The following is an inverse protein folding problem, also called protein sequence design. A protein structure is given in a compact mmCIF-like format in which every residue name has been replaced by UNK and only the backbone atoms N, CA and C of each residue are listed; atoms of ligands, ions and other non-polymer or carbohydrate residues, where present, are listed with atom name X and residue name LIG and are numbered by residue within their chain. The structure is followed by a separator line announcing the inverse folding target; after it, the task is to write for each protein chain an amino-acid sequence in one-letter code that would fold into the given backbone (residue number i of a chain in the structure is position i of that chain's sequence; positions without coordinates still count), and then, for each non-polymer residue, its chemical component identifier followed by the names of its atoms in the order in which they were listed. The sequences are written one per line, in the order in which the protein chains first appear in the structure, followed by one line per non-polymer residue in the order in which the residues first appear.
data_IF_040396849227
#
_entry.id   IF_040396849227
#
_cell.length_a   1.000
_cell.length_b   1.000
_cell.length_c   1.000
_cell.angle_alpha   90.00
_cell.angle_beta   90.00
_cell.angle_gamma   90.00
#
_symmetry.space_group_name_H-M   'P 1'
#
loop_
_entity.id
_entity.type
_entity.pdbx_description
1 polymer ?
#
# COMPACT_ATOMS: atom_id res chain seq x y z
N UNK A 1 -1.05 -15.20 -16.90
CA UNK A 1 -2.64 -14.68 -16.43
C UNK A 1 -1.98 -14.83 -14.91
N UNK A 2 -2.38 -13.85 -14.27
CA UNK A 2 -2.82 -14.41 -12.51
C UNK A 2 -3.37 -15.48 -11.96
N UNK A 3 -2.74 -16.75 -11.45
CA UNK A 3 -3.37 -17.93 -11.27
C UNK A 3 -3.98 -17.19 -9.67
N UNK A 4 -5.63 -17.01 -10.07
CA UNK A 4 -6.73 -16.90 -8.89
C UNK A 4 -6.83 -15.37 -8.69
N UNK A 5 -7.78 -15.21 -9.37
CA UNK A 5 -8.39 -13.80 -8.54
C UNK A 5 -8.64 -14.90 -7.13
N UNK A 6 -8.21 -14.62 -5.93
CA UNK A 6 -8.92 -15.05 -4.57
C UNK A 6 -10.26 -15.13 -4.70
N UNK A 7 -10.57 -15.11 -3.36
CA UNK A 7 -12.02 -15.08 -2.56
C UNK A 7 -12.42 -13.53 -3.34
N UNK A 8 -13.97 -13.58 -3.67
CA UNK A 8 -14.15 -12.48 -4.48
C UNK A 8 -14.38 -11.16 -2.79
N UNK A 9 -13.87 -9.90 -3.53
CA UNK A 9 -14.08 -9.21 -2.21
C UNK A 9 -14.93 -9.28 -1.92
N UNK A 10 -15.31 -9.29 0.11
CA UNK A 10 -15.93 -9.08 1.04
C UNK A 10 -16.57 -7.80 1.35
N UNK A 11 -17.81 -7.33 1.46
CA UNK A 11 -18.48 -5.70 1.61
C UNK A 11 -17.55 -4.99 2.80
N UNK A 12 -16.73 -3.96 2.30
CA UNK A 12 -15.84 -3.63 2.97
C UNK A 12 -16.35 -2.71 4.19
N UNK A 13 -17.50 -2.28 4.00
CA UNK A 13 -18.48 -1.20 5.08
C UNK A 13 -18.82 -2.50 5.94
N UNK A 14 -19.28 -3.35 5.98
CA UNK A 14 -19.48 -3.98 7.07
C UNK A 14 -18.48 -5.06 7.46
N UNK A 15 -17.21 -5.54 6.59
CA UNK A 15 -16.55 -6.00 7.45
C UNK A 15 -14.81 -5.41 7.39
N UNK A 16 -14.57 -4.32 6.91
CA UNK A 16 -13.40 -3.84 7.41
C UNK A 16 -12.25 -4.08 8.42
N UNK A 17 -13.15 -3.90 9.52
CA UNK A 17 -12.27 -4.87 10.81
C UNK A 17 -11.76 -6.30 10.83
N UNK A 18 -12.34 -7.05 9.70
CA UNK A 18 -11.85 -8.63 9.36
C UNK A 18 -10.89 -8.66 8.20
N UNK A 19 -10.81 -7.44 7.89
CA UNK A 19 -9.61 -7.89 6.65
C UNK A 19 -8.38 -7.96 6.99
N UNK A 20 -7.66 -8.93 6.09
CA UNK A 20 -6.45 -9.67 7.16
C UNK A 20 -5.70 -9.00 5.76
N UNK A 21 -4.12 -9.15 5.68
CA UNK A 21 -2.97 -7.63 4.79
C UNK A 21 -3.45 -8.66 3.55
N UNK A 22 -3.59 -9.76 3.25
CA UNK A 22 -4.08 -10.05 1.79
C UNK A 22 -5.34 -9.09 1.02
N UNK A 23 -6.32 -9.40 1.56
CA UNK A 23 -7.33 -8.58 1.84
C UNK A 23 -7.08 -7.03 1.26
N UNK A 24 -6.13 -6.38 2.24
CA UNK A 24 -6.15 -4.87 2.66
C UNK A 24 -5.61 -4.74 0.82
N UNK A 25 -4.19 -5.58 0.36
CA UNK A 25 -3.48 -5.41 -0.43
C UNK A 25 -4.25 -5.67 -2.01
N UNK A 26 -5.34 -6.59 -2.00
CA UNK A 26 -5.71 -6.86 -3.04
C UNK A 26 -6.93 -5.33 -3.33
N UNK A 27 -7.78 -5.27 -1.90
CA UNK A 27 -8.43 -3.87 -2.20
C UNK A 27 -7.64 -2.66 -2.79
N UNK A 28 -6.03 -2.51 -2.86
CA UNK A 28 -5.23 -1.15 -2.71
C UNK A 28 -5.01 -1.83 -3.98
N UNK A 29 -4.50 -3.12 -4.42
CA UNK A 29 -4.00 -3.35 -6.25
C UNK A 29 -4.63 -3.14 -7.31
N UNK A 30 -6.06 -3.64 -6.83
CA UNK A 30 -6.95 -4.08 -7.87
C UNK A 30 -8.44 -3.18 -8.18
N UNK A 31 -8.68 -3.07 -6.71
CA UNK A 31 -10.09 -2.13 -6.54
C UNK A 31 -10.20 -0.96 -6.06
N UNK A 32 -9.24 -0.19 -5.73
CA UNK A 32 -9.44 1.06 -5.20
C UNK A 32 -9.34 2.32 -5.85
N UNK A 33 -7.69 2.14 -6.82
CA UNK A 33 -8.33 3.14 -8.06
C UNK A 33 -9.66 3.15 -8.59
N UNK A 34 -10.56 2.29 -9.53
CA UNK A 34 -11.70 2.63 -10.35
C UNK A 34 -13.01 2.72 -9.82
N UNK A 35 -12.54 1.98 -8.39
CA UNK A 35 -13.45 2.44 -7.20
C UNK A 35 -13.37 3.68 -6.82
N UNK A 36 -12.45 4.41 -6.27
CA UNK A 36 -12.43 5.70 -5.92
C UNK A 36 -12.44 6.40 -7.17
N UNK A 37 -12.66 6.50 -8.99
CA UNK A 37 -12.17 7.58 -9.25
C UNK A 37 -13.18 8.61 -9.48
N UNK A 38 -14.68 7.77 -9.17
CA UNK A 38 -15.98 8.71 -9.02
C UNK A 38 -16.14 9.68 -7.59
N UNK A 39 -15.61 9.75 -6.83
CA UNK A 39 -15.80 10.00 -5.59
C UNK A 39 -14.64 10.59 -4.56
N UNK A 40 -13.40 10.70 -5.37
CA UNK A 40 -12.02 11.33 -4.75
C UNK A 40 -12.16 12.52 -5.99
N UNK A 41 -11.71 13.75 -5.91
CA UNK A 41 -11.34 14.94 -6.52
C UNK A 41 -9.84 14.38 -7.55
N UNK A 42 -9.60 14.66 -8.32
CA UNK A 42 -8.56 14.34 -9.48
C UNK A 42 -7.08 14.59 -8.66
N UNK A 43 -7.25 15.64 -7.94
CA UNK A 43 -5.84 15.79 -7.46
C UNK A 43 -5.38 14.55 -5.85
N UNK A 44 -6.39 13.88 -5.30
CA UNK A 44 -6.25 12.75 -4.38
C UNK A 44 -6.07 11.39 -5.38
N UNK A 45 -7.11 11.47 -6.54
CA UNK A 45 -6.92 9.93 -6.59
C UNK A 45 -5.83 10.16 -7.75
N UNK A 46 -5.02 11.13 -8.37
CA UNK A 46 -3.42 10.99 -8.33
C UNK A 46 -2.43 10.63 -7.27
N UNK A 47 -2.39 11.45 -6.21
CA UNK A 47 -1.71 10.85 -5.23
C UNK A 47 -2.03 9.51 -4.82
N UNK A 48 -3.47 9.00 -4.77
CA UNK A 48 -3.51 7.69 -4.52
C UNK A 48 -3.14 6.75 -5.44
N UNK A 49 -3.14 6.92 -6.90
CA UNK A 49 -2.51 6.12 -8.06
C UNK A 49 -1.24 5.96 -7.38
N UNK A 50 -0.43 7.39 -7.01
CA UNK A 50 1.41 7.30 -6.68
C UNK A 50 1.33 6.09 -5.56
N UNK A 51 0.41 6.45 -4.46
CA UNK A 51 0.59 5.33 -3.12
C UNK A 51 0.05 3.57 -4.18
N UNK A 52 -0.62 3.49 -4.44
CA UNK A 52 -0.86 2.01 -5.29
C UNK A 52 0.20 1.58 -6.12
N UNK A 53 0.59 2.79 -7.06
CA UNK A 53 2.40 2.40 -7.61
C UNK A 53 3.37 1.69 -6.91
N UNK A 54 3.78 2.50 -5.30
CA UNK A 54 4.66 2.27 -4.58
C UNK A 54 4.18 1.04 -4.25
N UNK A 55 2.96 0.33 -3.55
CA UNK A 55 2.89 -0.22 -3.07
C UNK A 55 3.07 -1.72 -3.97
N UNK A 56 2.82 -2.00 -5.44
CA UNK A 56 2.97 -2.69 -6.41
C UNK A 56 4.28 -2.97 -6.22
N UNK A 57 5.52 -2.06 -7.06
CA UNK A 57 6.65 -1.72 -6.42
C UNK A 57 7.31 -2.56 -5.42
N UNK A 58 6.99 -2.43 -3.74
CA UNK A 58 6.99 -3.26 -3.05
C UNK A 58 7.09 -4.59 -2.55
N UNK A 59 5.85 -4.77 -3.52
CA UNK A 59 5.29 -6.15 -3.54
C UNK A 59 6.20 -7.58 -4.39
N UNK A 60 7.10 -6.55 -5.52
CA UNK A 60 8.17 -7.68 -6.28
C UNK A 60 8.80 -8.35 -5.53
N UNK A 61 9.32 -9.75 -5.87
CA UNK A 61 10.38 -10.63 -5.52
C UNK A 61 11.67 -9.87 -5.31
N UNK A 62 12.11 -8.95 -6.49
CA UNK A 62 13.47 -8.31 -6.31
C UNK A 62 13.35 -6.97 -6.89
N UNK A 63 13.43 -6.45 -6.38
CA UNK A 63 13.61 -4.53 -6.09
C UNK A 63 14.85 -4.00 -6.56
N UNK A 64 15.36 -3.49 -7.34
CA UNK A 64 16.32 -3.15 -8.12
C UNK A 64 16.47 -1.42 -7.39
N UNK A 65 17.78 -0.63 -6.71
CA UNK A 65 17.84 0.11 -6.82
C UNK A 65 17.12 1.41 -7.48
N UNK A 66 16.94 1.46 -8.69
CA UNK A 66 16.22 2.37 -9.10
C UNK A 66 14.48 2.42 -8.95
N UNK A 67 14.03 1.21 -8.48
CA UNK A 67 12.96 0.84 -8.04
C UNK A 67 12.63 1.38 -6.39
N UNK A 68 13.78 0.91 -5.76
CA UNK A 68 13.56 1.59 -4.50
C UNK A 68 14.04 2.98 -4.40
N UNK A 69 14.68 3.78 -5.39
CA UNK A 69 14.23 4.82 -5.76
C UNK A 69 12.66 5.96 -6.26
N UNK A 70 12.23 4.76 -6.60
CA UNK A 70 11.23 5.18 -7.37
C UNK A 70 9.99 5.07 -6.29
N UNK A 71 10.25 4.25 -5.34
CA UNK A 71 9.20 3.95 -4.18
C UNK A 71 9.36 4.84 -3.29
N UNK A 72 10.27 5.83 -2.96
CA UNK A 72 10.96 6.54 -2.27
C UNK A 72 10.35 7.85 -2.75
N UNK A 73 10.19 8.27 -3.78
CA UNK A 73 9.91 9.18 -4.52
C UNK A 73 8.26 9.24 -4.90
N UNK A 74 7.86 8.38 -5.10
CA UNK A 74 6.19 7.87 -4.95
C UNK A 74 5.11 8.08 -3.77
N UNK A 75 6.14 7.70 -2.17
CA UNK A 75 5.84 8.07 -1.12
C UNK A 75 5.95 9.02 -0.75
N UNK A 76 7.00 9.46 -1.19
CA UNK A 76 7.24 11.61 -0.37
C UNK A 76 5.68 12.41 -1.48
N UNK A 77 5.36 11.91 -2.93
CA UNK A 77 4.96 12.58 -3.59
C UNK A 77 3.37 12.80 -3.40
N UNK A 78 3.43 11.21 -2.64
CA UNK A 78 1.75 10.47 -1.83
C UNK A 78 1.88 11.92 -0.87
N UNK A 79 3.01 11.61 0.35
CA UNK A 79 2.60 12.21 1.80
C UNK A 79 2.38 14.09 1.60
N UNK A 80 3.49 14.43 0.44
CA UNK A 80 3.34 15.93 0.23
C UNK A 80 2.02 16.44 -0.60
N UNK A 81 1.14 15.91 -0.81
CA UNK A 81 0.06 16.43 -1.48
C UNK A 81 -0.77 16.78 -0.54
N UNK A 82 -0.80 16.92 0.70
CA UNK A 82 -1.52 17.62 1.82
C UNK A 82 -0.88 18.79 2.23
N UNK A 83 -1.47 19.84 2.39
CA UNK A 83 -1.57 21.27 2.70
C UNK A 83 0.04 21.29 4.02
N UNK A 84 0.75 21.70 4.07
CA UNK A 84 1.76 21.77 4.97
C UNK A 84 1.43 21.89 6.52
N UNK A 85 0.20 22.43 6.57
CA UNK A 85 -0.47 22.78 7.59
C UNK A 85 -1.25 21.46 8.35
N UNK A 86 -1.09 20.28 7.57
CA UNK A 86 -1.66 19.59 8.04
C UNK A 86 -0.77 18.06 8.22
N UNK A 87 0.73 18.03 8.36
CA UNK A 87 1.59 17.48 8.99
C UNK A 87 1.37 17.16 9.83
N UNK A 88 1.05 17.94 11.38
CA UNK A 88 1.18 17.30 12.56
C UNK A 88 -0.72 16.68 13.11
N UNK A 89 -1.63 17.05 11.81
CA UNK A 89 -2.64 15.63 12.02
C UNK A 89 -2.22 14.56 11.04
N UNK A 90 -1.77 13.99 10.50
CA UNK A 90 -1.28 13.08 9.47
C UNK A 90 -0.87 12.01 10.86
N UNK A 91 -1.32 11.00 10.76
CA UNK A 91 -1.04 9.44 11.21
C UNK A 91 0.22 8.70 10.93
N UNK A 92 0.55 8.48 12.46
CA UNK A 92 2.23 7.90 12.45
C UNK A 92 2.32 6.96 10.96
N UNK A 93 1.49 5.97 11.13
CA UNK A 93 1.36 5.16 9.99
C UNK A 93 1.85 5.51 8.51
N UNK A 94 1.15 6.53 8.26
CA UNK A 94 1.41 7.71 7.47
C UNK A 94 3.07 7.96 6.86
N UNK A 95 3.57 9.13 8.06
CA UNK A 95 4.87 9.08 8.21
C UNK A 95 5.29 7.93 8.08
N UNK A 96 5.59 6.61 8.64
CA UNK A 96 6.06 5.23 8.67
C UNK A 96 6.21 5.19 6.98
N UNK A 97 5.37 5.57 5.73
CA UNK A 97 6.02 5.43 4.40
C UNK A 97 6.98 5.63 4.00
N UNK A 98 7.68 6.97 4.29
CA UNK A 98 8.70 7.54 3.95
C UNK A 98 9.69 6.82 4.26
N UNK A 99 9.80 5.96 5.57
CA UNK A 99 10.97 4.99 5.66
C UNK A 99 10.43 3.85 4.55
N UNK A 100 10.16 3.59 4.32
CA UNK A 100 9.90 2.09 3.75
C UNK A 100 10.77 1.74 2.84
N UNK A 101 11.36 2.57 1.69
CA UNK A 101 12.81 2.56 1.11
C UNK A 101 13.76 2.15 1.50
N UNK A 102 14.12 2.86 2.74
CA UNK A 102 15.37 2.76 3.47
C UNK A 102 14.77 1.24 4.33
N UNK A 103 13.89 0.82 4.65
CA UNK A 103 13.61 -0.44 5.43
C UNK A 103 14.14 -1.50 4.55
N UNK A 104 13.28 -1.56 3.01
CA UNK A 104 13.56 -2.49 2.46
C UNK A 104 14.83 -2.89 1.73
N UNK A 105 15.58 -1.54 1.65
CA UNK A 105 17.35 -1.49 1.38
C UNK A 105 18.03 -2.14 2.71
N UNK A 106 17.34 -1.68 4.07
CA UNK A 106 18.22 -2.47 4.88
C UNK A 106 18.16 -4.09 5.53
N UNK A 107 16.42 -4.30 5.20
CA UNK A 107 15.92 -5.91 5.67
C UNK A 107 15.78 -6.27 4.57
N UNK A 108 16.23 -6.09 3.47
CA UNK A 108 15.29 -7.14 2.25
C UNK A 108 13.90 -6.52 1.90
N UNK A 109 13.95 -7.50 0.08
CA UNK A 109 11.97 -7.08 0.17
C UNK A 109 11.35 -7.11 0.88
N UNK A 110 9.53 -6.50 1.21
CA UNK A 110 8.92 -6.12 1.81
C UNK A 110 8.38 -7.64 1.91
N UNK A 111 8.18 -9.04 1.54
CA UNK A 111 8.24 -10.03 1.43
C UNK A 111 8.81 -11.13 2.85
N UNK A 112 9.71 -10.09 3.00
CA UNK A 112 10.51 -10.84 4.08
C UNK A 112 10.42 -10.63 5.41
N UNK A 113 9.50 -9.05 5.42
CA UNK A 113 9.56 -8.57 6.70
C UNK A 113 8.20 -8.48 6.87
N UNK A 114 7.54 -8.45 6.35
CA UNK A 114 5.40 -7.92 5.70
C UNK A 114 5.13 -9.03 7.07
N UNK A 115 3.92 -8.75 7.18
CA UNK A 115 2.70 -9.70 8.16
C UNK A 115 2.41 -10.97 7.62
N UNK A 116 2.32 -11.01 6.60
CA UNK A 116 1.38 -12.39 6.41
C UNK A 116 2.34 -13.38 6.68
N UNK A 117 3.37 -13.95 7.08
CA UNK A 117 3.78 -14.63 7.50
C UNK A 117 3.19 -15.13 9.07
N UNK A 118 2.96 -13.85 9.63
CA UNK A 118 2.46 -13.81 11.04
C UNK A 118 0.88 -14.01 11.11
N UNK A 119 0.42 -13.67 10.32
CA UNK A 119 -1.12 -13.72 10.02
C UNK A 119 -1.63 -15.36 9.52
N UNK A 120 -0.36 -15.75 8.93
CA UNK A 120 -0.57 -17.47 8.28
C UNK A 120 0.01 -18.06 9.60
N UNK A 121 0.76 -17.82 10.45
CA UNK A 121 0.75 -18.48 11.97
C UNK A 121 0.02 -18.86 12.99
N UNK A 122 -0.38 -17.36 13.02
CA UNK A 122 -1.87 -17.11 13.61
C UNK A 122 -3.08 -17.96 13.52
N UNK A 123 -3.00 -18.49 11.97
CA UNK A 123 -4.11 -19.05 11.43
C UNK A 123 -5.36 -17.75 11.20
N UNK A 124 -5.05 -16.87 11.04
CA UNK A 124 -5.44 -15.78 10.31
C UNK A 124 -5.62 -15.88 8.74
N UNK A 125 -4.58 -15.94 7.90
CA UNK A 125 -4.57 -16.45 6.38
C UNK A 125 -4.75 -17.57 6.12
#
# INVERSE_FOLDING_TARGET
MPLDFGRPPIDIQKHFAGFKAEDWTNWVILYSLPLLQNYLPERYLNGWAKFVHAVKLCLKKNISISELTEIDRLFREFYIQDDSRRFSAALISYHYLLHISTSIRNTGPAWATWQYPMERLCGML
#
